data_IF_712173940675
#
_entry.id   IF_712173940675
#
_cell.length_a   1.000
_cell.length_b   1.000
_cell.length_c   1.000
_cell.angle_alpha   90.00
_cell.angle_beta   90.00
_cell.angle_gamma   90.00
#
_symmetry.space_group_name_H-M   'P 1'
#
loop_
_entity.id
_entity.type
_entity.pdbx_description
1 polymer ?
#
# COMPACT_ATOMS: atom_id res chain seq x y z
N UNK A 1 29.02 -24.57 19.34
CA UNK A 1 29.58 -23.76 17.97
C UNK A 1 27.91 -22.74 17.96
N UNK A 2 28.22 -21.58 17.82
CA UNK A 2 27.09 -20.12 17.44
C UNK A 2 26.41 -20.35 16.79
N UNK A 3 24.83 -19.71 16.84
CA UNK A 3 24.23 -19.57 15.78
C UNK A 3 24.64 -19.05 14.52
N UNK A 4 25.73 -18.52 14.55
CA UNK A 4 26.52 -17.27 13.40
C UNK A 4 27.26 -18.66 12.29
N UNK A 5 27.80 -19.26 13.42
CA UNK A 5 28.69 -20.48 13.01
C UNK A 5 28.36 -21.30 12.31
N UNK A 6 26.75 -22.24 12.69
CA UNK A 6 25.89 -22.84 12.21
C UNK A 6 25.52 -22.45 10.63
N UNK A 7 24.81 -21.01 10.82
CA UNK A 7 24.29 -20.41 9.36
C UNK A 7 25.94 -20.34 8.59
N UNK A 8 26.56 -20.06 8.54
CA UNK A 8 27.78 -20.17 8.14
C UNK A 8 28.41 -21.51 7.64
N UNK A 9 28.17 -22.55 7.80
CA UNK A 9 27.99 -23.95 7.78
C UNK A 9 27.16 -24.37 6.64
N UNK A 10 26.20 -23.51 7.12
CA UNK A 10 25.04 -24.30 6.01
C UNK A 10 24.95 -23.44 4.55
N UNK A 11 25.39 -22.15 4.91
CA UNK A 11 25.80 -21.41 3.41
C UNK A 11 26.92 -21.93 2.60
N UNK A 12 27.92 -22.58 3.37
CA UNK A 12 29.12 -23.16 2.20
C UNK A 12 29.24 -24.57 2.11
N UNK A 13 27.64 -25.06 2.53
CA UNK A 13 26.81 -26.55 2.48
C UNK A 13 26.21 -25.96 1.32
N UNK A 14 25.29 -25.32 0.94
CA UNK A 14 24.64 -24.72 0.06
C UNK A 14 25.51 -24.50 -1.04
N UNK A 15 26.66 -23.60 -0.82
CA UNK A 15 27.63 -23.41 -2.08
C UNK A 15 27.81 -25.15 -2.64
N UNK A 16 28.53 -25.81 -1.73
CA UNK A 16 28.44 -27.06 -2.37
C UNK A 16 27.82 -28.17 -3.28
N UNK A 17 26.34 -27.65 -3.03
CA UNK A 17 25.62 -28.60 -3.57
C UNK A 17 25.38 -27.81 -5.08
N UNK A 18 25.32 -26.18 -5.03
CA UNK A 18 25.23 -25.40 -6.28
C UNK A 18 26.41 -25.77 -7.29
N UNK A 19 27.93 -25.74 -6.45
CA UNK A 19 28.85 -26.67 -7.70
C UNK A 19 28.79 -27.75 -8.38
N UNK A 20 27.84 -28.81 -7.68
CA UNK A 20 27.32 -30.08 -8.09
C UNK A 20 26.54 -29.89 -8.99
N UNK A 21 25.40 -29.04 -8.51
CA UNK A 21 24.14 -28.62 -9.90
C UNK A 21 24.75 -27.98 -11.58
N UNK A 22 25.53 -27.34 -11.00
CA UNK A 22 26.33 -26.71 -12.22
C UNK A 22 26.74 -27.64 -12.79
N UNK A 23 27.74 -28.77 -12.81
CA UNK A 23 28.46 -29.81 -12.91
C UNK A 23 27.26 -30.78 -13.80
N UNK A 24 26.41 -31.33 -12.99
CA UNK A 24 25.44 -32.21 -13.37
C UNK A 24 24.25 -31.48 -14.67
N UNK A 25 24.19 -30.53 -14.70
CA UNK A 25 23.55 -29.34 -15.55
C UNK A 25 23.70 -29.42 -16.57
N UNK A 26 25.85 -28.63 -17.07
CA UNK A 26 26.41 -29.24 -17.84
C UNK A 26 26.67 -30.36 -18.05
N UNK A 27 26.25 -31.70 -18.16
CA UNK A 27 25.98 -33.03 -18.64
C UNK A 27 24.95 -33.18 -19.21
N UNK A 28 23.98 -32.96 -18.21
CA UNK A 28 22.33 -32.75 -19.01
C UNK A 28 22.17 -32.08 -20.23
N UNK A 29 22.73 -30.94 -20.43
CA UNK A 29 22.93 -30.39 -21.64
C UNK A 29 23.53 -31.28 -23.04
N UNK A 30 24.57 -32.07 -22.46
CA UNK A 30 25.39 -32.92 -23.43
C UNK A 30 24.35 -34.32 -23.45
N UNK A 31 23.87 -35.01 -22.68
CA UNK A 31 22.94 -36.42 -22.55
C UNK A 31 21.89 -36.46 -22.22
N UNK A 32 21.36 -35.36 -22.16
CA UNK A 32 19.96 -35.22 -22.06
C UNK A 32 19.06 -36.05 -20.71
N UNK A 33 19.70 -36.23 -19.68
CA UNK A 33 19.52 -36.66 -18.47
C UNK A 33 19.58 -35.27 -17.62
N UNK A 34 18.00 -35.11 -17.27
CA UNK A 34 18.00 -34.23 -16.05
C UNK A 34 17.63 -34.85 -14.60
N UNK A 35 17.63 -35.91 -14.13
CA UNK A 35 17.05 -36.82 -13.20
C UNK A 35 18.08 -36.07 -12.00
N UNK A 36 18.91 -36.17 -12.06
CA UNK A 36 20.25 -35.83 -11.04
C UNK A 36 20.31 -34.51 -10.87
N UNK A 37 20.25 -33.20 -12.03
CA UNK A 37 20.63 -31.95 -12.00
C UNK A 37 18.79 -31.59 -11.33
N UNK A 38 17.57 -32.58 -11.53
CA UNK A 38 16.16 -31.75 -10.73
C UNK A 38 16.52 -32.36 -9.22
N UNK A 39 16.94 -33.70 -8.21
CA UNK A 39 17.27 -33.70 -7.43
C UNK A 39 17.84 -32.52 -6.84
N UNK A 40 19.33 -32.32 -7.37
CA UNK A 40 20.38 -31.28 -6.90
C UNK A 40 19.32 -29.73 -6.91
N UNK A 41 18.86 -29.76 -7.59
CA UNK A 41 17.77 -28.52 -7.75
C UNK A 41 17.25 -28.32 -6.51
N UNK A 42 15.98 -29.11 -6.60
CA UNK A 42 15.11 -29.40 -5.23
C UNK A 42 15.97 -29.06 -3.80
N UNK A 43 16.67 -29.93 -3.71
CA UNK A 43 18.00 -29.90 -2.18
C UNK A 43 18.12 -28.92 -2.69
N UNK A 44 19.14 -28.05 -3.34
CA UNK A 44 19.46 -26.77 -3.03
C UNK A 44 18.08 -25.51 -2.85
N UNK A 45 16.90 -25.41 -4.00
CA UNK A 45 16.09 -24.48 -2.91
C UNK A 45 15.48 -25.24 -2.06
N UNK A 46 15.29 -26.12 -1.24
CA UNK A 46 15.06 -26.43 0.25
C UNK A 46 15.75 -26.07 1.15
N UNK A 47 17.06 -26.13 0.99
CA UNK A 47 18.50 -25.36 2.00
C UNK A 47 18.58 -24.02 1.46
N UNK A 48 18.42 -23.56 0.45
CA UNK A 48 18.32 -21.93 0.48
C UNK A 48 17.23 -21.29 1.02
N UNK A 49 15.97 -22.18 0.95
CA UNK A 49 14.97 -21.54 1.84
C UNK A 49 15.01 -21.44 3.05
N UNK A 50 15.49 -22.91 3.65
CA UNK A 50 15.37 -23.11 5.27
C UNK A 50 16.66 -21.46 5.64
N UNK A 51 17.48 -21.51 4.71
CA UNK A 51 18.60 -20.27 5.27
C UNK A 51 17.96 -19.05 5.61
N UNK A 52 17.39 -18.94 4.21
CA UNK A 52 16.51 -17.72 3.83
C UNK A 52 15.69 -17.27 5.27
N UNK A 53 14.74 -18.13 5.15
CA UNK A 53 13.80 -17.72 6.54
C UNK A 53 14.66 -17.91 8.22
N UNK A 54 16.12 -18.40 8.56
CA UNK A 54 16.81 -18.36 9.29
C UNK A 54 17.28 -16.95 9.48
N UNK A 55 17.39 -16.70 8.18
CA UNK A 55 18.27 -15.29 7.81
C UNK A 55 16.83 -14.10 8.60
N UNK A 56 16.03 -14.37 8.19
CA UNK A 56 14.41 -13.37 7.49
C UNK A 56 14.29 -12.67 9.24
N UNK A 57 14.47 -11.93 9.78
CA UNK A 57 14.36 -11.32 11.28
C UNK A 57 12.90 -10.97 11.50
N UNK A 58 12.32 -10.87 10.60
CA UNK A 58 10.42 -10.51 10.89
C UNK A 58 9.75 -11.44 10.81
N UNK A 59 9.33 -11.90 12.25
CA UNK A 59 8.26 -12.97 12.50
C UNK A 59 6.92 -12.79 11.96
N UNK A 60 6.16 -11.49 12.10
CA UNK A 60 4.69 -10.81 11.77
C UNK A 60 4.48 -10.63 9.77
N UNK A 61 6.16 -10.55 9.38
CA UNK A 61 6.07 -10.53 8.07
C UNK A 61 6.95 -11.68 7.29
N UNK A 62 5.99 -12.97 7.39
CA UNK A 62 6.79 -14.25 6.11
C UNK A 62 7.27 -13.71 5.27
N UNK A 63 8.47 -14.03 4.94
CA UNK A 63 9.22 -13.98 3.76
C UNK A 63 8.36 -14.48 2.28
N UNK A 64 7.81 -15.59 2.97
CA UNK A 64 6.85 -16.47 1.88
C UNK A 64 5.73 -15.74 1.31
N UNK A 65 5.05 -14.74 2.81
CA UNK A 65 3.77 -14.06 2.58
C UNK A 65 4.02 -12.89 1.44
N UNK A 66 5.23 -12.21 2.25
CA UNK A 66 5.95 -10.38 1.42
C UNK A 66 5.51 -10.84 -0.06
N UNK A 67 6.43 -11.98 -0.21
CA UNK A 67 6.42 -12.49 -1.85
C UNK A 67 5.22 -12.84 -2.57
N UNK A 68 4.06 -13.83 -2.22
CA UNK A 68 2.85 -13.49 -2.58
C UNK A 68 2.11 -12.43 -2.40
N UNK A 69 2.10 -11.27 -1.71
CA UNK A 69 1.83 -10.24 -1.81
C UNK A 69 2.41 -9.34 -3.25
N UNK A 70 3.54 -9.36 -3.05
CA UNK A 70 4.52 -8.86 -4.14
C UNK A 70 3.89 -9.63 -5.88
N UNK A 71 3.86 -10.51 -6.06
CA UNK A 71 3.53 -11.18 -7.63
C UNK A 71 1.38 -10.94 -7.44
N UNK A 72 0.95 -10.80 -6.19
CA UNK A 72 -0.48 -10.60 -6.57
C UNK A 72 -0.78 -9.00 -6.93
N UNK A 73 -0.14 -8.41 -5.73
CA UNK A 73 0.02 -6.79 -6.39
C UNK A 73 -0.02 -6.36 -7.68
N UNK A 74 1.22 -7.12 -8.73
CA UNK A 74 2.25 -6.83 -9.50
C UNK A 74 0.89 -7.51 -10.70
N UNK A 75 0.35 -8.23 -10.73
CA UNK A 75 -0.44 -9.07 -11.19
C UNK A 75 -1.51 -8.49 -11.55
N UNK A 76 -2.22 -7.90 -10.28
CA UNK A 76 -3.62 -6.67 -10.46
C UNK A 76 -3.55 -5.69 -11.09
N UNK A 77 -1.99 -4.91 -11.03
CA UNK A 77 -1.55 -3.81 -11.86
C UNK A 77 -1.36 -4.23 -12.82
N UNK A 78 -1.21 -5.01 -13.68
CA UNK A 78 -0.78 -5.52 -14.93
C UNK A 78 -2.45 -6.00 -15.76
N UNK A 79 -3.14 -6.65 -14.87
CA UNK A 79 -4.60 -7.07 -15.16
C UNK A 79 -5.58 -6.26 -15.25
N UNK A 80 -5.24 -4.66 -14.57
CA UNK A 80 -5.88 -3.38 -14.26
C UNK A 80 -5.39 -2.71 -15.45
N UNK A 81 -4.31 -2.34 -16.45
CA UNK A 81 -3.64 -1.73 -17.48
C UNK A 81 -3.05 -0.78 -16.83
N UNK A 82 -2.82 -0.96 -15.53
CA UNK A 82 -1.37 0.17 -15.20
C UNK A 82 -0.23 0.16 -15.21
N UNK A 83 0.36 -1.17 -15.46
CA UNK A 83 1.26 -1.66 -15.54
C UNK A 83 1.22 -1.32 -17.43
N UNK A 84 2.49 -1.22 -18.16
CA UNK A 84 2.53 -1.42 -19.27
C UNK A 84 4.25 -1.48 -20.10
N UNK A 85 4.50 -2.60 -21.03
CA UNK A 85 5.74 -3.11 -21.73
C UNK A 85 6.32 -1.35 -21.78
N UNK A 86 7.57 -1.33 -21.20
CA UNK A 86 8.37 0.22 -21.33
C UNK A 86 9.40 -0.55 -22.49
N UNK A 87 9.83 0.56 -23.37
CA UNK A 87 10.93 0.69 -24.49
C UNK A 87 12.12 -0.62 -23.56
N UNK A 88 12.47 -0.82 -22.84
CA UNK A 88 13.37 -1.64 -22.64
C UNK A 88 12.90 -2.93 -22.54
N UNK A 89 11.86 -3.47 -22.31
CA UNK A 89 10.69 -4.74 -22.53
C UNK A 89 10.43 -5.08 -21.16
N UNK A 90 10.72 -4.53 -19.73
CA UNK A 90 10.62 -4.22 -19.04
C UNK A 90 8.26 -3.87 -18.58
N UNK A 91 7.93 -4.48 -17.75
CA UNK A 91 6.81 -3.78 -17.03
C UNK A 91 7.11 -3.02 -16.13
N UNK A 92 6.15 -1.31 -16.36
CA UNK A 92 6.16 0.00 -15.41
C UNK A 92 5.31 0.43 -15.61
N UNK A 93 5.37 2.20 -15.44
CA UNK A 93 4.52 2.81 -15.88
C UNK A 93 5.60 4.40 -16.34
N UNK A 94 4.79 4.78 -17.65
CA UNK A 94 5.18 6.12 -18.02
C UNK A 94 4.98 7.35 -16.63
N UNK A 95 5.23 8.14 -16.20
CA UNK A 95 5.27 9.00 -15.47
C UNK A 95 5.00 10.09 -16.14
N UNK A 96 4.17 11.62 -15.24
CA UNK A 96 3.99 12.74 -15.50
C UNK A 96 4.86 13.67 -16.40
N UNK A 97 5.69 13.03 -16.30
CA UNK A 97 7.22 13.74 -16.04
C UNK A 97 7.63 12.87 -18.04
N UNK A 98 7.37 12.32 -18.54
CA UNK A 98 7.16 11.66 -19.70
C UNK A 98 8.48 10.27 -19.42
N UNK A 99 8.63 10.23 -18.50
CA UNK A 99 9.88 8.90 -17.90
C UNK A 99 9.40 7.70 -17.98
N UNK A 100 10.25 6.19 -18.26
CA UNK A 100 9.81 5.33 -17.84
C UNK A 100 10.19 4.72 -16.46
N UNK A 101 9.35 4.27 -15.83
CA UNK A 101 9.62 3.70 -14.57
C UNK A 101 9.35 1.64 -14.41
N UNK A 102 10.45 0.99 -14.27
CA UNK A 102 9.96 0.01 -14.37
C UNK A 102 9.44 -0.09 -12.67
N UNK A 103 8.76 -1.38 -12.94
CA UNK A 103 7.92 -1.95 -11.08
C UNK A 103 9.35 -1.80 -10.61
N UNK A 104 9.45 -1.59 -9.18
CA UNK A 104 10.40 -2.18 -8.63
C UNK A 104 10.54 -4.17 -8.14
N UNK A 105 11.41 -4.65 -8.24
CA UNK A 105 11.58 -5.62 -8.00
C UNK A 105 11.85 -6.50 -6.29
N UNK A 106 11.19 -7.74 -6.30
CA UNK A 106 10.77 -8.06 -4.89
C UNK A 106 12.41 -8.08 -4.13
N UNK A 107 13.35 -8.31 -4.88
CA UNK A 107 14.98 -8.23 -4.60
C UNK A 107 15.33 -6.48 -4.15
N UNK A 108 14.74 -5.56 -4.51
CA UNK A 108 14.81 -4.37 -4.31
C UNK A 108 13.98 -3.87 -3.04
N UNK A 109 12.81 -4.71 -3.03
CA UNK A 109 11.91 -4.13 -1.66
C UNK A 109 12.80 -4.64 -0.56
N UNK A 110 12.86 -6.08 -0.61
CA UNK A 110 13.79 -7.44 0.51
C UNK A 110 15.12 -6.15 1.13
N UNK A 111 15.81 -5.86 -0.10
CA UNK A 111 16.74 -5.19 0.69
C UNK A 111 16.49 -3.86 1.24
N UNK A 112 15.62 -3.41 0.73
CA UNK A 112 15.34 -1.94 1.70
C UNK A 112 14.51 -2.47 2.62
N UNK A 113 13.97 -3.34 3.17
CA UNK A 113 13.42 -3.73 4.18
C UNK A 113 14.71 -4.34 5.47
N UNK A 114 15.36 -4.76 4.65
CA UNK A 114 16.58 -5.26 5.36
C UNK A 114 17.79 -4.35 5.86
N UNK A 115 17.82 -3.54 4.97
CA UNK A 115 18.62 -1.84 5.29
C UNK A 115 17.77 -1.10 6.42
N UNK A 116 16.71 -1.47 6.69
CA UNK A 116 15.54 -0.75 7.86
C UNK A 116 15.45 -1.48 8.43
N UNK A 117 16.34 -2.66 8.75
CA UNK A 117 15.45 -3.56 9.54
C UNK A 117 15.11 -3.27 11.33
N UNK A 118 15.35 -2.06 11.77
CA UNK A 118 14.50 -1.86 13.17
C UNK A 118 13.32 -1.27 12.97
N UNK A 119 13.12 -0.26 11.84
CA UNK A 119 12.41 0.29 11.69
C UNK A 119 10.86 -0.82 11.30
N UNK A 120 11.10 -1.56 10.28
CA UNK A 120 10.35 -2.73 9.88
C UNK A 120 10.12 -3.28 10.60
N UNK A 121 11.46 -4.39 11.85
CA UNK A 121 10.71 -5.04 13.02
C UNK A 121 9.35 -4.72 13.84
N UNK A 122 10.04 -3.29 14.12
CA UNK A 122 8.96 -2.36 14.90
C UNK A 122 7.87 -2.14 14.10
N UNK A 123 7.47 -2.03 12.86
CA UNK A 123 6.13 -1.67 12.25
C UNK A 123 5.84 -3.32 12.26
N UNK A 124 6.30 -3.81 11.87
CA UNK A 124 5.27 -5.45 11.18
C UNK A 124 5.12 -5.74 12.74
N UNK A 125 6.07 -5.74 14.06
CA UNK A 125 5.17 -6.34 15.12
C UNK A 125 3.72 -5.15 15.54
N UNK A 126 3.74 -4.07 15.17
CA UNK A 126 2.64 -3.16 15.26
C UNK A 126 1.10 -3.40 14.04
N UNK A 127 1.78 -4.07 13.28
CA UNK A 127 0.48 -5.11 12.43
C UNK A 127 0.58 -4.48 10.70
N UNK A 128 1.74 -3.70 10.66
CA UNK A 128 2.01 -3.39 9.44
C UNK A 128 2.71 -4.30 8.44
N UNK A 129 1.67 -4.83 7.57
CA UNK A 129 2.31 -6.72 6.80
C UNK A 129 1.80 -6.69 6.12
N UNK A 130 0.39 -5.55 5.20
CA UNK A 130 0.32 -5.53 4.17
C UNK A 130 0.84 -4.38 3.14
N UNK A 131 1.80 -5.18 2.34
CA UNK A 131 1.85 -4.18 1.20
C UNK A 131 1.43 -3.70 -0.38
N UNK A 132 1.49 -2.86 -0.14
CA UNK A 132 0.98 -2.16 -1.46
C UNK A 132 2.14 -1.36 -2.57
N UNK A 133 1.97 -1.68 -3.77
CA UNK A 133 2.71 -1.01 -4.46
C UNK A 133 1.92 0.07 -5.36
N UNK A 134 2.37 0.98 -5.15
CA UNK A 134 1.97 2.41 -5.14
C UNK A 134 2.16 2.88 -6.81
N UNK A 135 1.71 3.12 -8.08
CA UNK A 135 2.09 3.69 -8.98
C UNK A 135 1.94 5.57 -9.28
N UNK A 136 2.68 5.92 -8.44
CA UNK A 136 3.04 7.57 -7.79
C UNK A 136 3.58 8.26 -8.95
N UNK A 137 4.56 7.87 -9.95
CA UNK A 137 4.05 8.54 -11.15
C UNK A 137 3.62 8.87 -11.85
N UNK A 138 2.22 8.00 -12.26
CA UNK A 138 0.93 7.76 -12.71
C UNK A 138 0.59 8.89 -12.94
N UNK A 139 -0.39 9.41 -13.99
CA UNK A 139 -0.89 10.55 -13.58
C UNK A 139 -2.66 10.08 -12.69
N UNK A 140 -3.03 11.04 -12.08
CA UNK A 140 -4.16 10.58 -11.29
C UNK A 140 -5.09 11.00 -12.21
N UNK A 141 -5.36 11.16 -13.46
CA UNK A 141 -6.35 11.09 -14.37
C UNK A 141 -6.15 9.37 -14.55
N UNK A 142 -5.31 8.70 -15.01
CA UNK A 142 -4.95 7.52 -15.34
C UNK A 142 -5.86 6.69 -14.40
N UNK A 143 -5.39 6.94 -12.94
CA UNK A 143 -5.96 6.60 -11.94
C UNK A 143 -7.26 6.10 -11.59
N UNK A 144 -7.75 7.35 -11.65
CA UNK A 144 -9.33 7.24 -11.77
C UNK A 144 -10.28 6.32 -12.81
N UNK A 145 -9.36 7.05 -13.99
CA UNK A 145 -10.14 6.11 -15.42
C UNK A 145 -10.60 4.60 -15.39
N UNK A 146 -9.13 3.82 -14.63
CA UNK A 146 -8.63 2.54 -14.07
C UNK A 146 -9.58 2.12 -13.05
N UNK A 147 -10.33 3.17 -11.93
CA UNK A 147 -10.91 2.52 -11.18
C UNK A 147 -12.11 2.88 -11.41
N UNK A 148 -13.01 3.70 -12.12
CA UNK A 148 -14.06 3.96 -13.01
C UNK A 148 -14.20 2.90 -13.83
N UNK A 149 -13.54 2.41 -14.82
CA UNK A 149 -13.63 0.84 -15.54
C UNK A 149 -13.17 -0.32 -14.66
N UNK A 150 -12.51 -0.31 -13.88
CA UNK A 150 -12.26 -1.33 -12.60
C UNK A 150 -14.09 -1.86 -11.82
N UNK A 151 -14.67 -0.60 -11.21
CA UNK A 151 -15.89 -0.79 -10.66
C UNK A 151 -16.92 -1.16 -11.52
N UNK A 152 -17.10 -0.65 -13.05
CA UNK A 152 -18.42 -0.81 -14.35
C UNK A 152 -17.89 -2.60 -14.44
N UNK A 153 -16.95 -2.99 -14.20
CA UNK A 153 -16.50 -4.44 -14.93
C UNK A 153 -17.06 -4.90 -13.68
N UNK A 154 -16.64 -4.83 -12.56
CA UNK A 154 -17.01 -5.81 -11.33
C UNK A 154 -18.44 -5.83 -11.23
N UNK A 155 -19.06 -4.72 -11.28
CA UNK A 155 -20.60 -4.45 -11.19
C UNK A 155 -21.31 -5.07 -12.82
N UNK A 156 -20.94 -5.09 -14.34
CA UNK A 156 -21.51 -5.80 -14.54
C UNK A 156 -21.42 -7.52 -14.60
N UNK A 157 -20.57 -7.50 -13.95
CA UNK A 157 -20.08 -9.18 -13.51
C UNK A 157 -20.97 -9.95 -12.69
N UNK A 158 -21.77 -9.06 -11.61
CA UNK A 158 -22.15 -9.22 -10.36
C UNK A 158 -21.20 -9.73 -9.08
N UNK A 159 -20.15 -9.31 -9.27
CA UNK A 159 -19.21 -9.12 -8.15
C UNK A 159 -18.71 -7.71 -7.55
N UNK A 160 -19.41 -6.44 -7.43
CA UNK A 160 -19.21 -5.62 -6.49
C UNK A 160 -20.08 -5.49 -5.31
N UNK A 161 -19.47 -5.55 -4.25
CA UNK A 161 -19.95 -5.99 -3.37
C UNK A 161 -19.65 -4.85 -1.83
N UNK A 162 -20.04 -4.41 -0.63
CA UNK A 162 -20.10 -3.52 0.19
C UNK A 162 -18.60 -4.28 1.26
N UNK A 163 -17.82 -3.70 2.06
CA UNK A 163 -17.06 -4.12 2.74
C UNK A 163 -17.31 -5.07 3.81
N UNK A 164 -17.01 -5.96 3.90
CA UNK A 164 -17.74 -6.57 5.29
C UNK A 164 -17.07 -5.81 6.65
N UNK A 165 -17.76 -6.40 7.72
CA UNK A 165 -17.36 -5.91 8.86
C UNK A 165 -16.05 -6.82 9.59
N UNK A 166 -16.15 -7.45 9.39
CA UNK A 166 -14.92 -8.13 9.06
C UNK A 166 -13.75 -8.88 7.81
N UNK A 167 -12.69 -8.34 7.77
CA UNK A 167 -12.44 -8.53 6.48
C UNK A 167 -11.99 -9.86 6.57
N UNK A 168 -11.56 -10.49 7.63
CA UNK A 168 -11.37 -11.78 7.79
C UNK A 168 -12.22 -13.00 7.94
N UNK A 169 -13.18 -12.59 7.56
CA UNK A 169 -15.19 -13.67 8.09
C UNK A 169 -14.94 -13.89 6.63
N UNK A 170 -14.62 -15.11 6.18
CA UNK A 170 -14.95 -15.27 4.66
C UNK A 170 -16.33 -15.55 4.77
N UNK A 171 -17.10 -16.05 5.46
CA UNK A 171 -18.36 -16.69 6.06
C UNK A 171 -19.63 -15.25 5.94
N UNK A 172 -18.97 -14.08 6.06
CA UNK A 172 -20.16 -13.03 6.49
C UNK A 172 -20.68 -12.81 4.90
N UNK A 173 -21.96 -12.90 4.85
CA UNK A 173 -22.53 -12.60 3.63
C UNK A 173 -22.31 -11.24 3.06
N UNK A 174 -22.10 -11.76 1.70
CA UNK A 174 -22.09 -10.36 0.32
C UNK A 174 -23.01 -9.78 0.12
N UNK A 175 -22.99 -7.93 0.41
CA UNK A 175 -24.45 -7.31 -0.33
C UNK A 175 -23.64 -7.00 -1.70
N UNK A 176 -24.27 -7.03 -2.26
CA UNK A 176 -24.07 -6.03 -4.05
C UNK A 176 -24.47 -5.03 -3.87
N UNK A 177 -23.33 -4.44 -4.20
CA UNK A 177 -23.52 -2.75 -4.50
C UNK A 177 -24.52 -2.43 -5.49
N UNK A 178 -25.43 -1.33 -5.37
CA UNK A 178 -25.91 -0.40 -6.09
C UNK A 178 -25.20 0.58 -6.71
N UNK A 179 -24.99 0.82 -7.81
CA UNK A 179 -23.91 1.13 -8.55
C UNK A 179 -24.50 2.82 -9.37
N UNK A 180 -24.52 3.98 -9.27
CA UNK A 180 -24.56 4.64 -10.16
C UNK A 180 -24.02 4.35 -11.65
N UNK A 181 -23.90 3.54 -12.44
CA UNK A 181 -23.61 3.31 -13.92
C UNK A 181 -22.59 4.51 -14.62
N UNK A 182 -23.85 5.39 -14.48
CA UNK A 182 -23.13 6.91 -15.49
C UNK A 182 -22.32 7.58 -14.79
N UNK A 183 -21.90 7.42 -13.31
CA UNK A 183 -21.00 8.16 -12.62
C UNK A 183 -20.52 6.97 -11.50
N UNK A 184 -20.23 5.81 -11.59
CA UNK A 184 -19.03 4.98 -10.52
C UNK A 184 -18.15 6.10 -9.17
N UNK A 185 -17.68 6.88 -10.25
CA UNK A 185 -16.88 7.78 -9.41
C UNK A 185 -16.99 9.05 -9.39
N UNK A 186 -17.57 9.58 -8.41
CA UNK A 186 -17.58 11.62 -8.64
C UNK A 186 -15.93 12.28 -8.05
N UNK A 187 -15.54 13.24 -8.61
CA UNK A 187 -14.59 13.69 -8.29
C UNK A 187 -14.76 15.08 -8.09
N UNK A 188 -13.57 15.71 -6.95
CA UNK A 188 -14.12 17.00 -7.06
C UNK A 188 -12.80 17.93 -8.66
N UNK A 189 -13.99 18.65 -8.99
CA UNK A 189 -12.84 19.12 -10.43
C UNK A 189 -11.46 19.79 -10.35
N UNK A 190 -10.98 20.35 -8.68
CA UNK A 190 -9.49 20.28 -8.60
C UNK A 190 -8.87 19.28 -8.74
N UNK A 191 -9.31 18.09 -8.99
CA UNK A 191 -7.95 16.83 -9.44
C UNK A 191 -7.54 17.51 -10.74
N UNK A 192 -8.73 17.58 -11.36
CA UNK A 192 -7.74 17.82 -13.01
C UNK A 192 -6.36 18.47 -13.34
N UNK A 193 -5.52 17.23 -13.64
CA UNK A 193 -3.97 17.57 -14.13
C UNK A 193 -3.19 18.08 -12.55
N UNK A 194 -3.88 18.17 -11.23
CA UNK A 194 -3.82 18.78 -9.83
C UNK A 194 -1.94 18.32 -9.61
N UNK A 195 -1.93 17.14 -9.66
CA UNK A 195 -0.62 16.40 -10.06
C UNK A 195 0.40 16.44 -10.87
N UNK A 196 0.46 17.04 -12.18
CA UNK A 196 0.75 17.30 -13.02
C UNK A 196 1.03 19.37 -13.04
N UNK A 197 0.19 20.00 -13.17
CA UNK A 197 -0.01 21.69 -12.82
C UNK A 197 0.76 22.54 -11.13
N UNK A 198 1.06 21.15 -10.63
CA UNK A 198 1.86 21.47 -9.47
C UNK A 198 0.69 22.12 -8.28
N UNK A 199 -1.14 21.80 -8.82
CA UNK A 199 -1.64 22.37 -7.33
C UNK A 199 -1.94 21.18 -6.19
N UNK A 200 -1.76 19.97 -6.52
CA UNK A 200 -1.26 18.86 -5.53
C UNK A 200 0.28 19.23 -4.95
N UNK A 201 -0.20 18.93 -3.73
CA UNK A 201 1.51 18.82 -2.94
C UNK A 201 1.31 17.79 -1.93
N UNK A 202 2.70 16.67 -1.55
CA UNK A 202 2.68 15.59 -1.29
C UNK A 202 3.69 15.98 0.02
N UNK A 203 2.91 14.92 1.16
CA UNK A 203 3.65 14.95 2.57
C UNK A 203 3.68 16.01 3.11
N UNK A 204 2.79 17.10 3.18
CA UNK A 204 3.03 18.32 3.43
C UNK A 204 3.55 17.77 5.35
N UNK A 205 3.90 18.95 6.03
CA UNK A 205 4.29 19.27 7.45
C UNK A 205 3.39 19.63 8.36
N UNK A 206 2.27 20.98 7.69
CA UNK A 206 1.53 21.23 8.23
C UNK A 206 0.32 21.87 6.23
N UNK A 207 -0.97 22.01 7.34
CA UNK A 207 -1.84 22.86 6.06
C UNK A 207 -1.96 24.15 5.93
N UNK A 208 -0.78 24.55 5.60
CA UNK A 208 -1.14 25.94 5.85
C UNK A 208 -0.25 26.35 4.74
N UNK A 209 0.12 27.86 4.28
CA UNK A 209 0.80 28.28 3.06
C UNK A 209 2.67 27.92 3.52
N UNK A 210 2.75 27.51 4.45
CA UNK A 210 3.86 27.13 4.61
C UNK A 210 4.69 25.50 4.92
N UNK A 211 3.13 24.33 3.79
CA UNK A 211 3.01 23.25 4.22
C UNK A 211 4.57 22.23 4.26
N UNK A 212 5.46 22.71 3.13
CA UNK A 212 6.98 22.35 2.91
C UNK A 212 6.65 20.96 2.53
N UNK A 213 5.14 20.60 1.79
CA UNK A 213 5.32 19.34 1.10
C UNK A 213 5.69 19.91 -0.28
N UNK A 214 6.13 19.00 -1.15
CA UNK A 214 6.41 19.02 -2.49
C UNK A 214 5.60 18.62 -4.12
N UNK A 215 5.69 19.26 -5.04
CA UNK A 215 4.85 18.81 -6.12
C UNK A 215 5.78 17.32 -6.28
N UNK A 216 4.44 16.32 -6.82
CA UNK A 216 4.89 15.20 -7.93
C UNK A 216 5.82 15.25 -8.48
N UNK A 217 6.06 16.03 -9.74
CA UNK A 217 7.60 16.65 -10.52
C UNK A 217 9.25 16.45 -8.85
N UNK A 218 9.18 17.43 -8.82
CA UNK A 218 10.00 17.53 -7.80
C UNK A 218 10.53 15.99 -6.67
N UNK A 219 9.41 15.08 -6.43
CA UNK A 219 9.43 14.01 -5.62
C UNK A 219 10.06 12.59 -6.73
N UNK A 220 9.63 13.11 -8.02
CA UNK A 220 10.36 12.06 -9.06
C UNK A 220 11.69 12.51 -9.48
N UNK A 221 11.66 14.18 -9.48
CA UNK A 221 13.48 14.05 -10.11
C UNK A 221 14.27 13.77 -8.80
N UNK A 222 14.10 13.96 -7.41
CA UNK A 222 14.92 13.63 -6.51
C UNK A 222 15.35 12.25 -6.06
N UNK A 223 13.95 11.39 -6.31
CA UNK A 223 14.13 9.73 -5.84
C UNK A 223 14.12 9.03 -6.74
N UNK A 224 14.11 9.72 -8.49
CA UNK A 224 14.11 8.76 -9.72
C UNK A 224 13.59 7.58 -9.94
N UNK A 225 12.40 7.42 -8.73
CA UNK A 225 11.36 6.65 -8.37
C UNK A 225 10.01 6.99 -8.79
N UNK A 226 9.52 5.89 -9.60
CA UNK A 226 7.56 6.03 -10.32
C UNK A 226 6.65 5.27 -9.46
N UNK A 227 7.41 4.22 -8.56
CA UNK A 227 6.57 3.66 -7.61
C UNK A 227 7.01 4.15 -6.03
N UNK A 228 6.17 3.74 -5.52
CA UNK A 228 6.16 3.73 -4.10
C UNK A 228 5.92 2.63 -3.34
N UNK A 229 6.90 1.97 -2.38
CA UNK A 229 6.05 0.81 -1.54
C UNK A 229 5.50 0.90 -0.61
N UNK A 230 4.92 0.43 0.28
CA UNK A 230 4.28 0.93 1.33
C UNK A 230 3.94 -0.51 2.16
N UNK A 231 3.83 -0.27 3.58
CA UNK A 231 3.20 -1.05 4.30
C UNK A 231 2.30 -0.10 5.26
N UNK A 232 0.70 -1.07 4.88
CA UNK A 232 -0.41 -0.83 5.63
C UNK A 232 -0.70 -2.20 7.18
N UNK A 233 -1.76 -1.27 7.58
CA UNK A 233 -2.23 -2.81 8.69
C UNK A 233 -3.56 -3.62 7.59
N UNK A 234 -3.43 -4.68 8.64
CA UNK A 234 -4.26 -5.89 7.85
C UNK A 234 -5.78 -5.04 7.54
N UNK A 235 -6.27 -4.71 8.54
CA UNK A 235 -7.62 -4.40 8.84
C UNK A 235 -7.58 -3.16 7.88
N UNK A 236 -8.68 -3.49 6.86
CA UNK A 236 -8.52 -2.38 5.56
C UNK A 236 -9.33 -0.98 6.26
N UNK A 237 -10.53 -1.57 7.06
CA UNK A 237 -11.55 -0.45 7.48
C UNK A 237 -10.98 0.26 8.76
N UNK A 238 -10.92 1.93 8.83
CA UNK A 238 -10.28 2.78 9.83
C UNK A 238 -11.58 2.81 11.07
N UNK A 239 -11.01 2.21 12.04
CA UNK A 239 -11.64 1.76 13.34
C UNK A 239 -12.49 3.28 13.85
N UNK A 240 -13.76 3.05 14.16
CA UNK A 240 -14.58 3.90 14.03
C UNK A 240 -14.40 4.11 15.85
N UNK A 241 -15.02 5.22 16.31
CA UNK A 241 -14.19 5.92 17.74
C UNK A 241 -14.68 4.51 18.84
N UNK A 242 -13.90 4.06 19.79
CA UNK A 242 -14.47 3.35 20.40
C UNK A 242 -14.06 1.53 19.95
N UNK A 243 -13.75 1.27 18.64
CA UNK A 243 -13.63 0.02 18.06
C UNK A 243 -12.02 0.02 17.94
N UNK A 244 -11.02 1.20 18.23
CA UNK A 244 -9.28 0.93 18.15
C UNK A 244 -9.09 -0.66 18.50
N UNK A 245 -7.86 -1.19 17.93
CA UNK A 245 -7.52 -2.60 18.38
C UNK A 245 -6.00 -2.14 18.80
N UNK A 246 -5.19 -2.40 19.95
CA UNK A 246 -3.86 -2.31 20.51
C UNK A 246 -3.36 -3.70 19.63
N UNK A 247 -1.87 -3.29 18.73
CA UNK A 247 -1.14 -4.11 17.79
C UNK A 247 0.37 -3.89 18.35
N UNK A 248 0.57 -4.91 18.99
CA UNK A 248 2.03 -4.10 19.08
C UNK A 248 2.79 -3.19 20.09
N UNK A 249 1.74 -2.81 20.61
CA UNK A 249 1.41 -1.94 22.09
C UNK A 249 1.60 -0.19 21.30
N UNK A 250 1.46 -0.53 19.38
CA UNK A 250 0.59 0.76 18.94
C UNK A 250 -0.89 0.71 19.39
N UNK A 251 -1.76 1.53 19.89
CA UNK A 251 -2.97 1.64 20.02
C UNK A 251 -3.39 2.26 18.23
N UNK A 252 -4.11 1.58 17.51
CA UNK A 252 -4.58 2.34 16.61
C UNK A 252 -5.32 3.51 16.39
N UNK A 253 -5.21 4.20 15.35
CA UNK A 253 -5.96 5.99 15.29
C UNK A 253 -7.41 5.77 14.86
N UNK A 254 -8.33 5.76 15.34
CA UNK A 254 -9.91 5.57 15.18
C UNK A 254 -10.18 7.25 14.82
N UNK A 255 -11.24 7.55 14.38
CA UNK A 255 -12.17 8.48 13.77
C UNK A 255 -12.06 9.35 14.93
N UNK A 256 -12.40 8.91 16.49
CA UNK A 256 -12.32 9.84 17.67
C UNK A 256 -11.36 10.31 17.76
N UNK A 257 -10.40 10.00 17.13
CA UNK A 257 -8.71 10.37 17.96
C UNK A 257 -8.26 9.93 19.47
N UNK A 258 -9.14 8.76 19.70
CA UNK A 258 -8.95 8.21 21.22
C UNK A 258 -7.59 7.92 21.36
N UNK A 259 -6.18 7.68 20.64
CA UNK A 259 -4.97 7.56 20.67
C UNK A 259 -4.40 9.08 20.92
N UNK A 260 -5.07 9.92 20.32
CA UNK A 260 -4.34 11.38 19.73
C UNK A 260 -5.42 12.37 20.36
N UNK A 261 -5.98 12.13 21.58
CA UNK A 261 -6.79 13.23 23.18
C UNK A 261 -6.01 14.19 22.68
N UNK A 262 -4.62 14.27 23.14
CA UNK A 262 -4.28 15.30 23.79
C UNK A 262 -4.07 16.48 22.45
N UNK A 263 -3.88 16.10 21.04
CA UNK A 263 -4.07 16.89 19.86
C UNK A 263 -4.81 17.35 19.82
N UNK A 264 -5.96 17.05 20.19
CA UNK A 264 -7.52 17.52 19.90
C UNK A 264 -7.35 19.33 20.62
N UNK A 265 -7.65 20.02 20.24
CA UNK A 265 -8.11 21.45 20.49
C UNK A 265 -8.88 20.97 21.80
N UNK A 266 -8.66 21.94 22.56
CA UNK A 266 -9.90 22.10 23.87
C UNK A 266 -11.26 22.47 23.66
N UNK A 267 -12.27 21.97 23.95
CA UNK A 267 -13.39 21.77 23.70
C UNK A 267 -14.23 21.19 22.32
N UNK A 268 -13.22 20.67 22.37
CA UNK A 268 -13.59 19.42 20.85
C UNK A 268 -13.31 18.18 21.27
N UNK A 269 -14.29 17.37 20.71
CA UNK A 269 -14.47 15.80 21.04
C UNK A 269 -13.60 15.06 19.78
N UNK A 270 -13.88 15.36 18.38
CA UNK A 270 -13.11 14.43 17.08
C UNK A 270 -12.06 15.24 16.83
N UNK A 271 -11.33 14.86 16.13
CA UNK A 271 -10.23 15.45 16.34
C UNK A 271 -10.13 15.78 14.69
N UNK A 272 -9.26 16.95 14.07
CA UNK A 272 -9.28 17.67 12.35
C UNK A 272 -8.26 16.85 11.73
N UNK A 273 -8.00 16.87 10.22
CA UNK A 273 -7.12 16.85 9.69
C UNK A 273 -5.74 17.00 10.20
N UNK A 274 -5.50 18.36 10.52
CA UNK A 274 -4.25 18.89 11.26
C UNK A 274 -4.02 18.29 12.28
N UNK A 275 -4.57 18.06 13.15
CA UNK A 275 -4.63 17.32 14.41
C UNK A 275 -3.80 15.73 14.14
N UNK A 276 -5.06 14.91 13.49
CA UNK A 276 -4.31 13.50 12.93
C UNK A 276 -2.29 14.28 12.24
N UNK A 277 -2.17 14.71 11.32
CA UNK A 277 -0.94 15.01 10.86
C UNK A 277 0.00 15.72 12.03
N UNK A 278 -0.77 16.14 12.52
CA UNK A 278 0.21 16.98 13.67
C UNK A 278 0.36 15.23 14.76
N UNK A 279 -0.09 14.71 14.99
CA UNK A 279 -0.14 13.03 16.15
C UNK A 279 0.54 12.33 15.53
N UNK A 280 0.47 12.30 13.92
CA UNK A 280 1.28 11.14 13.52
C UNK A 280 2.71 11.41 13.21
N UNK A 281 3.10 12.65 13.17
CA UNK A 281 4.22 13.22 13.12
C UNK A 281 4.85 13.23 14.45
N UNK A 282 4.29 13.58 15.46
CA UNK A 282 5.14 13.69 16.56
C UNK A 282 4.74 12.99 18.02
N UNK A 283 4.06 12.01 17.48
CA UNK A 283 3.51 11.02 18.67
C UNK A 283 4.87 10.04 18.32
N UNK A 284 5.68 9.50 19.76
CA UNK A 284 6.93 8.42 19.38
C UNK A 284 6.32 7.10 18.99
N UNK A 285 4.98 6.97 19.10
CA UNK A 285 4.31 5.24 19.17
C UNK A 285 4.01 5.53 17.40
N UNK A 286 3.96 6.41 16.76
CA UNK A 286 3.66 6.19 15.17
C UNK A 286 4.89 6.97 14.29
N UNK A 287 5.90 7.10 15.10
CA UNK A 287 6.89 7.23 14.30
C UNK A 287 6.96 6.59 13.09
N UNK A 288 7.96 7.06 11.75
CA UNK A 288 7.84 6.47 10.59
C UNK A 288 6.57 5.95 9.69
N UNK A 289 5.19 6.45 10.30
CA UNK A 289 4.12 6.73 9.86
C UNK A 289 4.00 7.55 8.77
N UNK A 290 2.97 7.34 8.52
CA UNK A 290 2.93 8.74 6.84
C UNK A 290 0.82 8.83 6.69
N UNK A 291 0.96 10.01 6.21
CA UNK A 291 -0.46 9.97 5.98
C UNK A 291 -0.90 9.59 4.41
N UNK A 292 -2.07 8.70 4.48
CA UNK A 292 -2.02 8.16 2.99
C UNK A 292 -2.50 9.47 1.71
N UNK A 293 -1.73 9.23 0.83
CA UNK A 293 -2.03 10.07 -0.49
C UNK A 293 -2.82 9.41 -1.60
N UNK A 294 -3.87 10.64 -2.49
CA UNK A 294 -5.29 10.00 -3.30
C UNK A 294 -4.71 8.36 -4.28
N UNK A 295 -3.22 8.56 -4.36
CA UNK A 295 -2.41 7.41 -4.88
C UNK A 295 -2.59 6.11 -4.69
N UNK A 296 -2.52 6.40 -3.01
CA UNK A 296 -2.32 5.01 -1.90
C UNK A 296 -3.53 4.50 -2.42
N UNK A 297 -4.47 6.15 -2.07
CA UNK A 297 -6.02 5.09 -1.93
C UNK A 297 -6.26 4.28 -3.27
N UNK A 298 -6.36 5.08 -4.37
CA UNK A 298 -6.23 4.25 -5.71
C UNK A 298 -5.56 2.98 -5.50
N UNK A 299 -4.64 2.66 -5.74
CA UNK A 299 -3.67 1.38 -5.29
C UNK A 299 -4.24 0.75 -4.28
N UNK A 300 -4.56 0.64 -3.19
CA UNK A 300 -5.39 -0.24 -2.19
C UNK A 300 -6.86 -0.32 -2.37
N UNK A 301 -7.48 0.62 -3.50
CA UNK A 301 -8.93 0.33 -3.84
C UNK A 301 -8.88 -0.07 -5.14
N UNK A 302 -8.27 -0.27 -5.71
CA UNK A 302 -8.31 -1.03 -7.26
C UNK A 302 -7.47 -2.58 -6.47
N UNK A 303 -6.24 -2.76 -5.74
CA UNK A 303 -6.04 -4.28 -5.35
C UNK A 303 -6.97 -4.47 -4.58
N UNK A 304 -7.85 -4.26 -3.39
CA UNK A 304 -8.98 -4.75 -2.78
C UNK A 304 -10.09 -5.16 -3.97
N UNK A 305 -10.65 -4.05 -4.58
CA UNK A 305 -11.50 -4.44 -5.42
C UNK A 305 -11.29 -5.74 -6.26
N UNK A 306 -10.41 -5.63 -6.75
CA UNK A 306 -9.87 -6.89 -7.81
C UNK A 306 -9.74 -8.57 -7.16
N UNK A 307 -9.47 -8.19 -5.92
CA UNK A 307 -8.64 -9.49 -4.60
C UNK A 307 -10.28 -10.15 -3.73
N UNK A 308 -11.01 -9.12 -3.48
CA UNK A 308 -11.82 -9.45 -2.69
C UNK A 308 -13.36 -9.20 -3.35
N UNK A 309 -13.57 -8.32 -4.46
CA UNK A 309 -14.66 -8.21 -5.47
C UNK A 309 -15.47 -7.17 -4.36
N UNK A 310 -14.75 -6.35 -3.63
CA UNK A 310 -15.49 -5.43 -2.35
C UNK A 310 -15.18 -4.05 -2.76
N UNK A 311 -15.93 -3.09 -2.48
CA UNK A 311 -15.26 -1.73 -2.38
C UNK A 311 -14.81 -1.92 -1.16
N UNK A 312 -14.36 -0.13 -0.64
CA UNK A 312 -13.30 0.11 0.60
C UNK A 312 -13.94 1.55 1.13
N UNK A 313 -14.29 1.78 2.25
CA UNK A 313 -14.32 3.34 2.72
C UNK A 313 -15.76 3.16 2.70
N UNK A 314 -16.45 2.36 2.28
CA UNK A 314 -18.00 2.43 2.48
C UNK A 314 -18.39 2.96 4.40
N UNK A 315 -18.55 4.36 3.92
CA UNK A 315 -19.07 5.19 5.04
C UNK A 315 -20.10 4.95 6.05
N UNK A 316 -21.33 4.55 5.05
CA UNK A 316 -22.74 4.27 5.81
C UNK A 316 -22.92 3.07 6.18
N UNK A 317 -21.82 2.09 5.83
CA UNK A 317 -21.64 0.86 6.37
C UNK A 317 -20.75 0.18 7.34
N UNK A 318 -19.48 -0.51 6.83
CA UNK A 318 -18.47 -0.77 8.07
C UNK A 318 -17.65 -0.04 7.80
N UNK A 319 -17.25 0.72 7.06
CA UNK A 319 -15.94 1.61 6.69
C UNK A 319 -15.89 3.00 7.34
N UNK A 320 -15.60 4.05 6.82
CA UNK A 320 -15.25 5.29 7.81
C UNK A 320 -14.68 6.14 6.39
N UNK A 321 -14.85 7.56 6.34
CA UNK A 321 -14.01 8.40 5.16
C UNK A 321 -12.73 8.59 5.66
N UNK A 322 -11.75 8.04 4.62
CA UNK A 322 -10.58 8.45 4.77
C UNK A 322 -9.93 9.87 4.18
N UNK A 323 -9.22 10.27 5.34
CA UNK A 323 -8.90 11.74 4.97
C UNK A 323 -6.71 11.61 4.05
N UNK A 324 -6.48 11.78 2.99
CA UNK A 324 -5.65 11.48 2.21
C UNK A 324 -4.21 12.38 2.64
N UNK A 325 -3.92 12.28 3.86
CA UNK A 325 -3.26 13.59 4.53
C UNK A 325 -2.05 13.71 4.54
N UNK A 326 -1.59 12.69 3.24
CA UNK A 326 -0.21 12.53 2.34
C UNK A 326 -0.37 13.65 1.00
N UNK A 327 -1.64 14.44 0.83
CA UNK A 327 -2.29 15.08 -0.02
C UNK A 327 -2.66 16.68 0.60
N UNK A 328 -2.01 17.52 -0.42
CA UNK A 328 -2.69 19.15 -0.07
C UNK A 328 -2.84 19.91 -1.01
N UNK A 329 -4.14 20.73 -1.56
CA UNK A 329 -4.22 21.76 -2.29
C UNK A 329 -3.95 23.08 -1.34
N UNK A 330 -2.40 23.91 -1.24
CA UNK A 330 -2.50 25.33 -0.63
C UNK A 330 -3.20 26.09 -1.37
N UNK A 331 -3.17 26.61 -2.92
CA UNK A 331 -3.70 27.24 -3.30
C UNK A 331 -5.45 27.70 -2.89
N UNK A 332 -6.36 26.06 -2.34
CA UNK A 332 -7.59 26.35 -2.18
C UNK A 332 -8.05 26.31 -0.07
N UNK A 333 -6.26 25.72 0.10
CA UNK A 333 -6.67 25.41 1.56
C UNK A 333 -7.30 24.35 2.09
N UNK A 334 -7.19 23.75 0.91
CA UNK A 334 -8.05 22.10 1.48
C UNK A 334 -6.98 20.69 1.12
N UNK A 335 -7.36 20.11 2.00
CA UNK A 335 -6.86 18.33 1.82
C UNK A 335 -8.02 17.07 0.88
N UNK A 336 -7.32 16.39 0.02
CA UNK A 336 -8.04 15.03 -0.15
C UNK A 336 -8.78 14.38 0.88
N UNK A 337 -9.66 13.87 0.57
CA UNK A 337 -10.47 12.97 1.14
C UNK A 337 -10.87 11.71 -0.09
N UNK A 338 -11.33 10.10 0.25
CA UNK A 338 -11.85 9.19 -0.30
C UNK A 338 -13.05 8.48 0.24
N UNK A 339 -14.16 8.16 -0.08
CA UNK A 339 -15.19 7.11 0.10
C UNK A 339 -15.96 6.56 -0.82
N UNK A 340 -16.61 5.74 -0.44
CA UNK A 340 -17.87 4.64 -1.28
C UNK A 340 -19.01 5.34 -0.62
N UNK A 341 -19.94 5.97 -1.81
CA UNK A 341 -21.12 6.27 -0.67
C UNK A 341 -22.25 5.53 -1.39
N UNK A 342 -23.08 5.27 -0.55
CA UNK A 342 -24.10 4.88 -0.54
C UNK A 342 -25.74 4.97 -1.07
N UNK A 343 -25.63 6.37 -0.82
CA UNK A 343 -26.87 7.52 -1.01
C UNK A 343 -26.68 7.47 -2.44
N UNK A 344 -25.01 8.10 -3.00
CA UNK A 344 -25.11 8.06 -3.86
C UNK A 344 -24.60 7.57 -5.08
N UNK A 345 -24.56 5.99 -4.54
CA UNK A 345 -24.11 4.52 -5.12
C UNK A 345 -22.52 4.54 -6.41
N UNK A 346 -21.58 5.40 -5.27
CA UNK A 346 -20.61 5.35 -6.06
C UNK A 346 -19.02 5.84 -5.34
N UNK A 347 -18.06 5.61 -5.66
CA UNK A 347 -17.03 6.26 -4.86
C UNK A 347 -17.10 8.07 -4.78
N UNK A 348 -16.15 8.22 -3.93
CA UNK A 348 -15.90 9.76 -4.07
C UNK A 348 -14.35 10.02 -3.66
N UNK A 349 -14.05 10.97 -4.20
CA UNK A 349 -12.54 11.60 -3.83
C UNK A 349 -13.04 13.18 -4.27
N UNK A 350 -12.66 13.19 -3.23
CA UNK A 350 -13.15 14.85 -2.76
C UNK A 350 -11.94 16.04 -2.17
N UNK A 351 -12.70 17.27 -1.51
CA UNK A 351 -11.53 18.03 -0.77
C UNK A 351 -12.48 18.33 0.42
N UNK A 352 -11.25 18.75 1.76
CA UNK A 352 -12.51 19.11 2.63
C UNK A 352 -11.46 20.07 3.76
N UNK A 353 -11.82 20.78 4.22
CA UNK A 353 -10.78 21.86 5.25
C UNK A 353 -10.35 21.21 6.47
N UNK A 354 -9.02 21.54 6.57
CA UNK A 354 -8.31 20.49 7.57
C UNK A 354 -8.50 21.10 8.30
N UNK A 355 -9.81 22.01 9.01
CA UNK A 355 -10.18 21.98 10.65
C UNK A 355 -11.72 21.22 10.70
N UNK A 356 -12.15 20.93 9.44
CA UNK A 356 -13.12 19.68 9.39
C UNK A 356 -13.27 19.23 10.61
N UNK A 357 -14.46 18.23 11.31
CA UNK A 357 -14.43 17.51 12.18
C UNK A 357 -15.79 16.98 11.79
N UNK A 358 -15.78 15.44 12.11
CA UNK A 358 -16.85 14.99 12.07
C UNK A 358 -16.35 13.38 11.98
N UNK A 359 -17.16 12.84 12.83
CA UNK A 359 -17.12 11.48 13.39
C UNK A 359 -16.74 9.60 12.48
N UNK A 360 -17.34 10.40 11.29
CA UNK A 360 -17.11 9.27 10.29
C UNK A 360 -15.58 9.55 9.41
N UNK A 361 -14.43 10.21 9.94
CA UNK A 361 -13.42 10.66 8.99
C UNK A 361 -12.80 10.13 9.92
N UNK A 362 -11.11 9.58 9.23
CA UNK A 362 -9.98 9.29 10.37
C UNK A 362 -8.77 8.71 9.34
N UNK A 363 -8.10 8.35 9.22
CA UNK A 363 -6.61 8.04 8.77
C UNK A 363 -6.47 6.90 9.30
N UNK A 364 -5.53 6.86 7.79
CA UNK A 364 -5.07 4.96 7.56
C UNK A 364 -3.33 5.49 7.53
N UNK A 365 -2.54 5.07 8.68
CA UNK A 365 -1.37 5.27 9.01
C UNK A 365 -0.38 3.88 7.84
N UNK A 366 0.46 4.95 7.19
CA UNK A 366 1.12 3.95 6.25
C UNK A 366 2.73 3.86 6.56
N UNK A 367 3.48 3.05 6.69
CA UNK A 367 5.25 2.88 6.76
C UNK A 367 5.94 2.72 5.50
N UNK A 368 6.79 3.81 4.79
CA UNK A 368 7.02 3.49 2.93
C UNK A 368 8.45 2.94 3.19
N UNK A 369 8.68 1.91 2.41
CA UNK A 369 10.10 0.83 1.98
C UNK A 369 10.21 1.69 0.91
N UNK A 370 9.62 2.06 0.18
CA UNK A 370 10.29 2.97 -1.06
C UNK A 370 9.77 4.28 -1.56
#
# INVERSE_FOLDING_TARGET
MSNCEKIKQEYENLKSIKKEFDLEYQKAAETGNLEKANELKAELEQKRDALQKKLWPFEELPSKELKEQYESKKKILENTGLLEKLSNGEMGIKGINNKEYAIPTYNEIIKKIRENKEIFKTKTEQGFTEMEIVPFGLSLEKLIETAKKTILKHHKEGKLFYTRKNSEDENEQLIPVELDENKPLWIWDGYQNADIDGKLFYFPKEFSQNHQGKTKEQILKETNQGFQVILREKNINIPREGKREIIGNRPQIDTGGTSIKKYIKKGKLIPSPEEYLKAIQTEPIYKNETGQTPEDWFATFLTYLEKHNQVIDDYQGNGSIAYNLGGYFPADGYIPYAYWSRDFRQAFLGRINPKHRNGSYGVRGRVRIL
#
